data_IF_118404164136
#
_entry.id   IF_118404164136
#
_cell.length_a   1.000
_cell.length_b   1.000
_cell.length_c   1.000
_cell.angle_alpha   90.00
_cell.angle_beta   90.00
_cell.angle_gamma   90.00
#
_symmetry.space_group_name_H-M   'P 1'
#
loop_
_entity.id
_entity.type
_entity.pdbx_description
1 polymer ?
#
# COMPACT_ATOMS: atom_id res chain seq x y z
N UNK A 1 5.31 12.30 4.18
CA UNK A 1 4.91 13.48 3.73
C UNK A 1 3.50 13.30 4.53
N UNK A 2 2.79 14.74 5.24
CA UNK A 2 1.59 14.74 5.16
C UNK A 2 0.77 15.59 4.79
N UNK A 3 -0.07 14.03 4.41
CA UNK A 3 -1.12 15.27 3.49
C UNK A 3 -2.20 16.31 4.59
N UNK A 4 -2.18 17.44 4.15
CA UNK A 4 -2.86 18.36 5.01
C UNK A 4 -4.24 18.80 4.80
N UNK A 5 -5.44 18.71 5.18
CA UNK A 5 -6.56 18.64 5.13
C UNK A 5 -6.63 20.36 4.65
N UNK A 6 -6.85 20.55 3.38
CA UNK A 6 -6.65 21.94 2.92
C UNK A 6 -7.40 22.73 2.69
N UNK A 7 -8.67 22.32 1.95
CA UNK A 7 -9.68 22.63 1.08
C UNK A 7 -11.41 22.50 1.60
N UNK A 8 -11.96 22.94 1.47
CA UNK A 8 -13.97 22.75 1.24
C UNK A 8 -14.31 23.53 0.37
N UNK A 9 -14.93 22.85 -0.98
CA UNK A 9 -15.81 23.53 -1.39
C UNK A 9 -17.62 22.25 -1.14
N UNK A 10 -17.93 24.08 -1.79
CA UNK A 10 -19.86 23.60 -2.14
C UNK A 10 -20.17 22.70 -2.80
N UNK A 11 -20.82 21.40 -2.80
CA UNK A 11 -21.23 20.87 -3.58
C UNK A 11 -21.56 20.87 -5.46
N UNK A 12 -22.16 22.28 -5.58
CA UNK A 12 -22.73 23.27 -6.56
C UNK A 12 -21.41 23.76 -7.28
N UNK A 13 -20.48 24.45 -5.98
CA UNK A 13 -19.05 24.88 -6.74
C UNK A 13 -18.11 23.45 -7.43
N UNK A 14 -18.34 22.44 -6.62
CA UNK A 14 -17.21 21.36 -7.22
C UNK A 14 -18.10 20.46 -8.44
N UNK A 15 -19.49 20.63 -7.98
CA UNK A 15 -20.10 20.70 -10.04
C UNK A 15 -19.82 21.36 -11.33
N UNK A 16 -19.74 22.50 -10.65
CA UNK A 16 -19.65 23.52 -11.85
C UNK A 16 -18.17 23.83 -12.08
N UNK A 17 -16.98 23.44 -11.51
CA UNK A 17 -15.90 23.80 -11.57
C UNK A 17 -15.00 22.59 -11.16
N UNK A 18 -15.30 21.09 -11.69
CA UNK A 18 -15.04 20.13 -11.49
C UNK A 18 -13.66 19.67 -11.44
N UNK A 19 -13.43 20.31 -13.26
CA UNK A 19 -12.00 19.87 -13.66
C UNK A 19 -11.00 20.44 -13.18
N UNK A 20 -11.78 22.57 -12.66
CA UNK A 20 -10.44 23.15 -11.84
C UNK A 20 -9.87 22.67 -10.83
N UNK A 21 -11.09 21.99 -9.90
CA UNK A 21 -11.07 21.89 -8.51
C UNK A 21 -9.97 20.47 -8.57
N UNK A 22 -10.09 19.38 -9.49
CA UNK A 22 -9.40 18.17 -9.74
C UNK A 22 -8.11 18.32 -10.13
N UNK A 23 -7.57 19.58 -10.82
CA UNK A 23 -6.43 19.64 -11.10
C UNK A 23 -5.41 20.72 -10.16
N UNK A 24 -6.34 21.58 -9.48
CA UNK A 24 -5.77 21.69 -8.33
C UNK A 24 -5.17 20.78 -7.36
N UNK A 25 -6.40 19.90 -7.21
CA UNK A 25 -5.92 18.82 -5.95
C UNK A 25 -4.48 18.04 -6.16
N UNK A 26 -4.70 17.37 -7.43
CA UNK A 26 -3.41 17.05 -8.17
C UNK A 26 -1.95 18.04 -8.12
N UNK A 27 -2.17 19.48 -8.49
CA UNK A 27 -0.82 20.31 -8.74
C UNK A 27 -0.57 20.59 -7.21
N UNK A 28 -1.47 20.72 -6.31
CA UNK A 28 -1.17 21.04 -4.53
C UNK A 28 -1.15 19.56 -3.86
N UNK A 29 -1.40 18.66 -4.59
CA UNK A 29 -1.23 17.69 -3.61
C UNK A 29 -2.04 17.48 -2.17
N UNK A 30 -3.20 17.74 -2.75
CA UNK A 30 -4.29 18.31 -1.59
C UNK A 30 -5.46 17.41 -1.83
N UNK A 31 -6.18 17.39 -0.63
CA UNK A 31 -7.87 16.30 -0.37
C UNK A 31 -8.69 17.91 -0.09
N UNK A 32 -9.73 17.50 -1.35
CA UNK A 32 -10.59 18.74 -1.27
C UNK A 32 -12.65 17.67 -0.97
N UNK A 33 -12.54 18.62 0.52
CA UNK A 33 -13.89 18.19 0.94
C UNK A 33 -15.23 18.63 0.34
N UNK A 34 -15.86 17.71 -0.10
CA UNK A 34 -17.08 18.34 -1.14
C UNK A 34 -18.47 18.58 -0.39
N UNK A 35 -19.13 19.74 0.34
CA UNK A 35 -19.83 20.13 1.36
C UNK A 35 -21.38 20.36 0.60
N UNK A 36 -21.90 19.25 1.53
CA UNK A 36 -23.40 20.26 1.13
C UNK A 36 -24.04 20.45 2.65
N UNK A 37 -25.02 19.75 3.34
CA UNK A 37 -25.26 20.12 4.63
C UNK A 37 -24.23 19.94 5.67
N UNK A 38 -23.67 18.70 4.50
CA UNK A 38 -22.60 17.50 5.49
C UNK A 38 -21.27 17.10 4.56
N UNK A 39 -20.18 16.80 5.04
CA UNK A 39 -19.31 16.29 3.91
C UNK A 39 -20.00 14.91 3.41
N UNK A 40 -20.10 15.39 1.49
CA UNK A 40 -20.58 14.14 1.04
C UNK A 40 -19.59 13.48 0.11
N UNK A 41 -18.56 14.14 0.21
CA UNK A 41 -17.45 13.76 -0.76
C UNK A 41 -16.31 14.00 -0.53
N UNK A 42 -14.96 13.70 -1.04
CA UNK A 42 -13.82 13.85 -0.85
C UNK A 42 -13.16 13.51 -2.36
N UNK A 43 -12.79 14.65 -2.61
CA UNK A 43 -11.38 14.55 -3.78
C UNK A 43 -10.13 14.46 -3.66
N UNK A 44 -9.57 13.50 -4.06
CA UNK A 44 -7.90 13.23 -3.62
C UNK A 44 -7.57 12.64 -4.67
N UNK A 45 -6.39 12.88 -4.90
CA UNK A 45 -5.50 12.70 -5.98
C UNK A 45 -4.74 11.54 -6.09
N UNK A 46 -5.26 10.53 -7.45
CA UNK A 46 -5.00 8.90 -7.61
C UNK A 46 -3.75 8.57 -6.64
N UNK A 47 -2.57 8.55 -6.80
CA UNK A 47 -1.00 8.73 -6.20
C UNK A 47 -1.76 8.36 -5.01
N UNK A 48 -2.04 9.47 -3.94
CA UNK A 48 -2.23 9.63 -3.02
C UNK A 48 -3.33 8.89 -2.17
N UNK A 49 -4.34 8.38 -3.00
CA UNK A 49 -5.04 7.09 -2.62
C UNK A 49 -4.68 5.81 -2.98
N UNK A 50 -3.51 5.37 -3.99
CA UNK A 50 -3.23 4.19 -3.84
C UNK A 50 -2.26 4.33 -2.85
N UNK A 51 -1.40 5.29 -2.59
CA UNK A 51 -0.93 4.93 -1.38
C UNK A 51 -1.30 4.82 0.02
N UNK A 52 -2.53 5.21 0.03
CA UNK A 52 -3.54 4.55 1.39
C UNK A 52 -3.87 3.50 1.33
N UNK A 53 -4.06 2.67 0.07
CA UNK A 53 -4.89 1.54 -0.10
C UNK A 53 -3.45 0.51 -0.15
N UNK A 54 -2.77 0.88 -0.73
CA UNK A 54 -1.35 0.03 -0.28
C UNK A 54 -1.08 -0.23 1.66
N UNK A 55 -0.64 1.10 1.86
CA UNK A 55 -0.40 0.71 3.52
C UNK A 55 -1.75 0.11 4.34
N UNK A 56 -3.21 0.08 3.92
CA UNK A 56 -4.25 -0.41 4.38
C UNK A 56 -3.99 -2.15 4.56
N UNK A 57 -3.28 -2.79 2.86
CA UNK A 57 -3.00 -3.74 2.67
C UNK A 57 -2.11 -4.17 3.60
N UNK A 58 -0.99 -3.90 3.49
CA UNK A 58 0.06 -3.87 4.46
C UNK A 58 -0.56 -4.09 5.88
N UNK A 59 -1.16 -3.45 6.26
CA UNK A 59 -1.77 -3.85 7.42
C UNK A 59 -2.49 -4.53 8.03
N UNK A 60 -3.10 -5.02 7.13
CA UNK A 60 -4.14 -5.95 6.68
C UNK A 60 -3.47 -7.15 6.94
N UNK A 61 -2.73 -7.21 5.91
CA UNK A 61 -1.65 -8.47 5.69
C UNK A 61 -1.06 -8.89 6.78
N UNK A 62 -0.58 -7.57 7.64
CA UNK A 62 0.24 -7.87 9.08
C UNK A 62 -0.84 -8.09 10.25
N UNK A 63 -2.77 -8.44 10.14
CA UNK A 63 -3.24 -8.73 11.18
C UNK A 63 -3.69 -10.33 10.97
N UNK A 64 -3.76 -10.66 9.24
CA UNK A 64 -4.00 -12.31 9.12
C UNK A 64 -2.60 -12.71 9.42
N UNK A 65 -3.06 -13.91 10.56
CA UNK A 65 -1.92 -14.68 10.56
C UNK A 65 -1.06 -15.25 9.43
N UNK A 66 0.21 -15.44 9.09
CA UNK A 66 0.93 -15.47 7.80
C UNK A 66 -0.08 -16.81 7.53
N UNK A 67 -0.51 -17.17 6.02
CA UNK A 67 -0.88 -18.25 5.39
C UNK A 67 0.31 -18.84 5.75
N UNK A 68 -0.34 -20.26 6.20
CA UNK A 68 0.82 -21.28 6.74
C UNK A 68 0.78 -22.41 5.35
N UNK A 69 1.72 -21.89 4.41
CA UNK A 69 2.06 -22.54 3.69
C UNK A 69 2.84 -23.83 4.11
N UNK A 70 2.18 -24.95 3.91
CA UNK A 70 2.97 -26.73 3.92
C UNK A 70 4.39 -26.62 2.86
N UNK A 71 4.84 -27.17 3.33
CA UNK A 71 6.71 -27.49 3.13
C UNK A 71 6.00 -28.47 1.80
N UNK A 72 5.11 -28.98 1.19
CA UNK A 72 4.68 -29.18 -0.01
C UNK A 72 4.62 -28.14 -0.99
N UNK A 73 3.79 -27.23 -0.44
CA UNK A 73 3.42 -26.04 -1.83
C UNK A 73 4.61 -24.99 -1.88
N UNK A 74 5.61 -24.99 -0.80
CA UNK A 74 6.83 -24.41 -0.56
C UNK A 74 7.96 -24.88 -1.90
N UNK A 75 7.71 -26.02 -2.11
CA UNK A 75 8.61 -26.94 -2.89
C UNK A 75 7.86 -26.94 -4.23
N UNK A 76 6.74 -26.76 -4.69
CA UNK A 76 5.67 -26.70 -5.52
C UNK A 76 5.94 -25.38 -6.25
N UNK A 77 6.14 -24.20 -5.77
CA UNK A 77 6.25 -22.96 -6.22
C UNK A 77 7.57 -22.72 -6.25
N UNK A 78 8.11 -22.45 -7.12
CA UNK A 78 10.05 -22.04 -7.19
C UNK A 78 10.03 -20.74 -6.29
N UNK A 79 9.52 -20.53 -4.72
CA UNK A 79 9.82 -19.63 -3.77
C UNK A 79 11.24 -19.40 -3.22
N UNK A 80 11.83 -20.65 -3.74
CA UNK A 80 13.31 -20.67 -3.23
C UNK A 80 13.93 -20.48 -4.16
N UNK A 81 13.55 -20.88 -5.61
CA UNK A 81 15.10 -19.83 -6.94
C UNK A 81 14.32 -18.76 -7.12
N UNK A 82 13.46 -18.01 -6.54
CA UNK A 82 12.65 -16.95 -6.51
C UNK A 82 13.46 -15.71 -5.46
N UNK A 83 13.16 -16.24 -4.48
CA UNK A 83 14.04 -15.33 -3.52
C UNK A 83 15.67 -15.68 -3.32
N UNK A 84 16.03 -16.97 -3.76
CA UNK A 84 17.38 -17.00 -4.08
C UNK A 84 18.66 -15.73 -4.46
N UNK A 85 17.82 -15.50 -5.09
CA UNK A 85 18.92 -13.83 -5.38
C UNK A 85 18.54 -12.95 -4.43
N UNK A 86 17.65 -12.81 -3.73
CA UNK A 86 16.97 -11.82 -2.82
C UNK A 86 18.15 -12.25 -1.54
N UNK A 87 18.73 -13.30 -1.36
CA UNK A 87 19.70 -14.10 -0.11
C UNK A 87 21.22 -13.00 -0.70
N UNK A 88 21.34 -12.59 -1.58
CA UNK A 88 22.89 -12.42 -1.87
C UNK A 88 23.07 -11.03 -1.42
N UNK A 89 21.70 -10.05 -1.64
CA UNK A 89 21.57 -8.35 -1.33
C UNK A 89 21.48 -8.50 0.16
N UNK A 90 20.75 -9.14 1.16
CA UNK A 90 20.26 -8.67 2.12
C UNK A 90 21.34 -9.67 3.23
N UNK A 91 21.68 -10.63 2.84
CA UNK A 91 22.78 -11.52 4.00
C UNK A 91 23.88 -11.91 3.36
N UNK A 92 24.96 -11.11 3.01
CA UNK A 92 25.76 -11.79 2.40
C UNK A 92 27.08 -12.59 3.35
N UNK A 93 27.16 -13.88 2.69
CA UNK A 93 28.18 -14.61 3.51
C UNK A 93 27.48 -15.77 3.87
N UNK A 94 25.75 -15.51 4.03
CA UNK A 94 24.93 -16.96 4.37
C UNK A 94 24.79 -17.68 3.21
N UNK A 95 25.12 -19.07 2.93
CA UNK A 95 24.70 -20.46 2.47
C UNK A 95 22.92 -20.90 2.30
N UNK A 96 22.63 -21.06 0.64
CA UNK A 96 21.41 -21.24 0.97
C UNK A 96 20.69 -21.99 1.79
N UNK A 97 21.14 -23.00 2.43
CA UNK A 97 20.89 -23.94 3.07
C UNK A 97 20.94 -23.64 4.89
N UNK A 98 21.61 -22.50 5.25
CA UNK A 98 21.30 -22.07 6.19
C UNK A 98 20.69 -20.72 6.29
N UNK A 99 20.42 -20.34 5.59
CA UNK A 99 19.28 -19.59 5.24
C UNK A 99 17.56 -20.37 5.09
N UNK A 100 17.50 -21.31 4.55
CA UNK A 100 16.45 -22.34 4.49
C UNK A 100 16.46 -22.48 5.74
N UNK A 101 17.26 -23.26 7.01
CA UNK A 101 17.02 -23.41 8.44
C UNK A 101 16.82 -22.36 9.02
N UNK A 102 17.34 -21.31 9.19
CA UNK A 102 16.77 -19.93 9.83
C UNK A 102 15.20 -19.68 9.18
N UNK A 103 14.89 -19.77 7.85
CA UNK A 103 13.49 -19.17 7.60
C UNK A 103 12.25 -20.19 8.03
N UNK A 104 12.76 -21.65 8.05
CA UNK A 104 11.91 -22.49 9.03
C UNK A 104 12.07 -22.35 10.31
N UNK A 105 12.86 -21.52 10.66
CA UNK A 105 12.55 -20.93 12.43
C UNK A 105 11.61 -20.40 12.64
N UNK A 106 11.39 -19.22 11.64
CA UNK A 106 10.31 -17.76 11.78
C UNK A 106 8.88 -18.11 10.66
N UNK A 107 9.14 -19.65 10.31
CA UNK A 107 7.54 -19.82 10.13
C UNK A 107 6.89 -20.94 10.62
N UNK A 108 5.99 -20.66 11.43
CA UNK A 108 5.29 -22.15 11.88
C UNK A 108 3.84 -21.76 11.76
#
# INVERSE_FOLDING_TARGET
MNISLSQQVSATYARNHFKEVTEKAVKEGICVIVWKSKPVTVIIPMDEYLKLKNAEKIEQDKRKPPRKMTLAQLRKDSFFEKYAGCMKDEYPGMTAMEWQHNWYKYVD
#
